data_IF_402783859051
#
_entry.id   IF_402783859051
#
_cell.length_a   1.000
_cell.length_b   1.000
_cell.length_c   1.000
_cell.angle_alpha   90.00
_cell.angle_beta   90.00
_cell.angle_gamma   90.00
#
_symmetry.space_group_name_H-M   'P 1'
#
loop_
_entity.id
_entity.type
_entity.pdbx_description
1 polymer ?
#
# COMPACT_ATOMS: atom_id res chain seq x y z
N UNK A 1 -21.27 -5.56 -3.67
CA UNK A 1 -19.61 -5.76 -4.02
C UNK A 1 -19.65 -7.43 -3.39
N UNK A 2 -19.01 -8.03 -4.51
CA UNK A 2 -18.60 -9.23 -4.41
C UNK A 2 -17.01 -9.34 -3.77
N UNK A 3 -16.88 -9.66 -2.92
CA UNK A 3 -15.52 -9.70 -2.44
C UNK A 3 -14.47 -10.17 -2.98
N UNK A 4 -13.73 -9.86 -3.36
CA UNK A 4 -11.97 -10.09 -4.23
C UNK A 4 -11.91 -11.44 -3.85
N UNK A 5 -11.80 -12.43 -4.18
CA UNK A 5 -11.70 -14.08 -3.46
C UNK A 5 -10.01 -14.19 -3.28
N UNK A 6 -9.53 -13.02 -4.03
CA UNK A 6 -8.08 -13.50 -4.29
C UNK A 6 -7.17 -12.60 -2.96
N UNK A 7 -7.92 -11.28 -2.85
CA UNK A 7 -7.71 -10.54 -1.48
C UNK A 7 -7.45 -10.96 -0.30
N UNK A 8 -8.93 -11.81 0.23
CA UNK A 8 -9.43 -12.60 1.00
C UNK A 8 -7.91 -13.58 1.39
N UNK A 9 -7.47 -14.30 0.45
CA UNK A 9 -6.12 -14.80 0.56
C UNK A 9 -4.74 -14.50 0.59
N UNK A 10 -4.52 -13.49 0.09
CA UNK A 10 -3.36 -12.35 -0.19
C UNK A 10 -3.23 -12.13 1.49
N UNK A 11 -4.40 -11.54 2.25
CA UNK A 11 -4.49 -10.90 3.27
C UNK A 11 -3.94 -11.73 4.77
N UNK A 12 -4.68 -13.34 4.17
CA UNK A 12 -4.03 -14.28 5.06
C UNK A 12 -2.64 -14.37 4.63
N UNK A 13 -2.44 -14.95 3.72
CA UNK A 13 -0.53 -14.74 3.38
C UNK A 13 0.61 -13.55 4.15
N UNK A 14 -0.28 -12.38 4.43
CA UNK A 14 0.62 -11.36 4.89
C UNK A 14 0.23 -11.33 5.98
N UNK A 15 -1.07 -12.06 7.25
CA UNK A 15 -1.18 -12.21 8.23
C UNK A 15 0.01 -13.54 8.55
N UNK A 16 0.40 -14.23 8.32
CA UNK A 16 0.52 -15.55 8.39
C UNK A 16 2.31 -15.26 8.53
N UNK A 17 2.88 -13.80 7.47
CA UNK A 17 4.03 -13.63 7.28
C UNK A 17 4.97 -12.90 8.85
N UNK A 18 3.44 -11.97 9.00
CA UNK A 18 3.90 -10.90 10.19
C UNK A 18 3.96 -11.36 11.47
N UNK A 19 2.91 -12.81 11.64
CA UNK A 19 3.17 -13.15 13.06
C UNK A 19 4.64 -14.12 13.36
N UNK A 20 5.27 -14.89 11.76
CA UNK A 20 6.28 -15.56 11.92
C UNK A 20 7.52 -14.56 11.76
N UNK A 21 7.06 -13.49 11.21
CA UNK A 21 8.45 -12.37 11.06
C UNK A 21 8.12 -10.92 12.08
N UNK A 22 7.91 -11.19 13.48
CA UNK A 22 7.61 -9.57 13.79
C UNK A 22 8.99 -9.03 14.00
N UNK A 23 9.97 -9.19 13.58
CA UNK A 23 11.31 -9.28 13.76
C UNK A 23 11.28 -8.06 12.47
N UNK A 24 10.41 -7.83 11.99
CA UNK A 24 10.15 -6.85 10.17
C UNK A 24 9.67 -5.72 10.34
N UNK A 25 8.71 -6.19 11.36
CA UNK A 25 7.39 -5.45 11.73
C UNK A 25 8.40 -4.03 12.52
N UNK A 26 8.25 -2.60 11.74
CA UNK A 26 8.31 -1.79 12.53
C UNK A 26 7.91 -0.47 12.25
N UNK A 27 8.01 0.34 13.62
CA UNK A 27 7.00 1.53 13.55
C UNK A 27 7.53 2.35 12.52
N UNK A 28 6.83 3.38 11.93
CA UNK A 28 6.91 4.15 11.10
C UNK A 28 7.06 5.47 11.90
N UNK A 29 8.34 6.54 11.73
CA UNK A 29 8.06 7.40 12.36
C UNK A 29 7.20 8.08 11.83
N UNK A 30 6.78 10.14 12.86
CA UNK A 30 6.16 10.96 12.87
C UNK A 30 7.29 11.93 11.35
N UNK A 31 8.18 11.69 11.95
CA UNK A 31 8.73 12.38 11.00
C UNK A 31 8.89 11.89 9.27
N UNK A 32 9.19 10.43 9.31
CA UNK A 32 9.13 9.98 8.14
C UNK A 32 7.49 9.80 7.16
N UNK A 33 6.52 10.03 7.98
CA UNK A 33 5.42 10.35 7.72
C UNK A 33 4.82 11.46 7.43
N UNK A 34 5.97 12.24 7.89
CA UNK A 34 6.00 14.09 7.64
C UNK A 34 6.16 14.47 6.58
N UNK A 35 7.42 13.81 6.32
CA UNK A 35 8.44 13.87 4.79
C UNK A 35 7.72 12.93 3.75
N UNK A 36 7.65 12.41 4.29
CA UNK A 36 6.40 11.78 2.66
C UNK A 36 5.65 12.22 2.41
N UNK A 37 4.63 13.08 3.62
CA UNK A 37 3.44 13.65 3.11
C UNK A 37 4.14 15.13 2.67
N UNK A 38 4.73 15.44 2.88
CA UNK A 38 5.15 16.75 2.18
C UNK A 38 6.23 16.60 0.80
N UNK A 39 6.20 15.23 0.35
CA UNK A 39 6.78 14.82 -0.90
C UNK A 39 5.60 14.74 -1.66
N UNK A 40 4.68 13.99 -1.30
CA UNK A 40 3.69 13.44 -2.45
C UNK A 40 2.43 13.64 -2.03
N UNK A 41 1.81 14.75 -0.90
CA UNK A 41 1.04 14.91 -0.50
C UNK A 41 0.14 16.12 -1.56
N UNK A 42 0.67 16.50 -2.60
CA UNK A 42 0.27 17.27 -3.24
C UNK A 42 0.24 16.46 -4.66
N UNK A 43 0.29 14.93 -4.86
CA UNK A 43 0.22 14.59 -6.19
C UNK A 43 -0.96 14.08 -6.05
N UNK A 44 -2.21 14.66 -7.07
CA UNK A 44 -3.32 14.10 -7.27
C UNK A 44 -3.34 13.15 -8.49
N UNK A 45 -3.34 11.87 -7.82
CA UNK A 45 -3.27 10.53 -8.79
C UNK A 45 -4.36 9.84 -8.50
N UNK A 46 -5.44 9.42 -9.64
CA UNK A 46 -6.31 8.94 -9.76
C UNK A 46 -5.99 7.65 -10.26
N UNK A 47 -6.08 6.30 -9.07
CA UNK A 47 -5.59 5.07 -9.99
C UNK A 47 -7.11 4.19 -10.71
N UNK A 48 -8.18 4.51 -10.73
CA UNK A 48 -9.33 4.58 -11.69
C UNK A 48 -9.27 5.36 -12.76
N UNK A 49 -8.64 5.82 -12.77
CA UNK A 49 -7.82 6.52 -14.49
C UNK A 49 -7.59 5.49 -15.09
N UNK A 50 -8.04 5.29 -16.64
CA UNK A 50 -7.72 4.52 -17.33
C UNK A 50 -6.27 5.10 -17.64
N UNK A 51 -5.31 4.03 -18.08
CA UNK A 51 -3.83 4.69 -18.43
C UNK A 51 -3.73 5.48 -19.80
N UNK A 52 -3.08 6.32 -19.91
CA UNK A 52 -2.68 7.33 -21.22
C UNK A 52 -2.33 6.25 -21.78
N UNK A 53 -2.18 6.78 -23.32
CA UNK A 53 -1.54 6.25 -24.33
C UNK A 53 -0.38 6.66 -24.90
N UNK A 54 0.16 7.93 -23.81
CA UNK A 54 1.60 8.36 -23.89
C UNK A 54 2.80 7.21 -22.46
N UNK A 55 1.61 6.44 -22.06
CA UNK A 55 2.68 6.03 -20.83
C UNK A 55 2.93 4.60 -20.74
N UNK A 56 2.57 3.79 -22.19
CA UNK A 56 2.72 2.35 -22.86
C UNK A 56 4.64 2.97 -23.83
#
# INVERSE_FOLDING_TARGET
>A
MESDPVLGQFLNFLARDMEKNPQHLKAISSDLVSHVQSLVGEVDLDLDAPLSEEDE
#
